data_IF_430531419316
#
_entry.id   IF_430531419316
#
_cell.length_a   1.000
_cell.length_b   1.000
_cell.length_c   1.000
_cell.angle_alpha   90.00
_cell.angle_beta   90.00
_cell.angle_gamma   90.00
#
_symmetry.space_group_name_H-M   'P 1'
#
loop_
_entity.id
_entity.type
_entity.pdbx_description
1 polymer ?
#
# COMPACT_ATOMS: atom_id res chain seq x y z
N UNK A 1 -47.41 56.15 -50.84
CA UNK A 1 -46.10 55.33 -51.07
C UNK A 1 -44.42 56.46 -50.98
N UNK A 2 -44.47 57.42 -51.75
CA UNK A 2 -42.98 58.25 -51.18
C UNK A 2 -42.87 57.90 -49.65
N UNK A 3 -43.70 58.52 -49.10
CA UNK A 3 -43.13 58.65 -47.59
C UNK A 3 -42.64 57.52 -46.69
N UNK A 4 -43.21 56.43 -47.15
CA UNK A 4 -43.11 54.80 -46.25
C UNK A 4 -41.36 54.64 -46.87
N UNK A 5 -41.11 54.72 -48.20
CA UNK A 5 -39.95 54.03 -48.60
C UNK A 5 -38.62 55.38 -47.45
N UNK A 6 -39.24 56.41 -47.11
CA UNK A 6 -37.77 57.55 -46.37
C UNK A 6 -37.87 56.81 -44.96
N UNK A 7 -39.18 56.06 -43.85
CA UNK A 7 -39.04 55.22 -43.57
C UNK A 7 -38.49 53.74 -43.23
N UNK A 8 -38.70 53.21 -44.33
CA UNK A 8 -37.86 51.72 -44.81
C UNK A 8 -36.48 52.27 -45.27
N UNK A 9 -35.65 53.69 -45.41
CA UNK A 9 -34.27 53.59 -45.48
C UNK A 9 -34.19 54.02 -43.82
N UNK A 10 -34.34 54.58 -43.36
CA UNK A 10 -34.15 54.53 -41.88
C UNK A 10 -34.31 53.56 -40.95
N UNK A 11 -34.85 52.75 -41.83
CA UNK A 11 -35.19 50.96 -40.81
C UNK A 11 -34.46 50.07 -41.31
N UNK A 12 -33.84 50.37 -42.25
CA UNK A 12 -32.75 49.86 -43.23
C UNK A 12 -31.68 48.59 -42.54
N UNK A 13 -31.52 48.63 -41.53
CA UNK A 13 -30.61 48.12 -40.21
C UNK A 13 -31.16 47.24 -39.32
N UNK A 14 -32.34 47.30 -39.15
CA UNK A 14 -33.51 46.46 -38.97
C UNK A 14 -34.05 45.38 -39.52
N UNK A 15 -33.67 44.50 -40.79
CA UNK A 15 -33.88 43.65 -41.55
C UNK A 15 -33.88 42.20 -40.59
N UNK A 16 -34.57 41.69 -41.21
CA UNK A 16 -34.81 39.89 -40.55
C UNK A 16 -33.29 39.42 -40.35
N UNK A 17 -32.72 39.48 -41.52
CA UNK A 17 -31.82 39.12 -41.60
C UNK A 17 -30.21 39.88 -40.62
N UNK A 18 -30.52 40.86 -40.20
CA UNK A 18 -29.69 41.61 -39.32
C UNK A 18 -29.56 41.11 -37.97
N UNK A 19 -30.84 40.89 -37.64
CA UNK A 19 -31.24 40.94 -36.81
C UNK A 19 -31.15 39.10 -36.25
N UNK A 20 -31.01 38.21 -36.97
CA UNK A 20 -30.25 36.80 -36.58
C UNK A 20 -29.01 36.98 -36.89
N UNK A 21 -27.77 37.61 -37.59
CA UNK A 21 -26.80 37.88 -37.21
C UNK A 21 -26.53 38.33 -35.72
N UNK A 22 -27.01 39.16 -35.68
CA UNK A 22 -26.87 39.81 -34.08
C UNK A 22 -27.15 38.95 -33.54
N UNK A 23 -28.07 37.74 -33.00
CA UNK A 23 -28.74 36.47 -32.51
C UNK A 23 -26.85 35.72 -32.19
N UNK A 24 -26.82 35.53 -33.34
CA UNK A 24 -25.27 34.24 -33.30
C UNK A 24 -24.32 35.47 -32.71
N UNK A 25 -24.03 36.21 -32.93
CA UNK A 25 -22.69 37.14 -32.23
C UNK A 25 -23.04 37.09 -30.60
N UNK A 26 -24.37 37.33 -30.61
CA UNK A 26 -24.67 37.43 -29.02
C UNK A 26 -24.35 36.10 -28.28
N UNK A 27 -24.71 35.23 -29.21
CA UNK A 27 -24.60 33.70 -29.03
C UNK A 27 -23.12 33.18 -28.57
N UNK A 28 -22.32 34.12 -29.43
CA UNK A 28 -20.69 33.55 -29.67
C UNK A 28 -20.30 34.07 -28.50
N UNK A 29 -20.42 35.45 -28.14
CA UNK A 29 -19.95 36.16 -27.16
C UNK A 29 -20.41 35.46 -25.87
N UNK A 30 -21.67 34.97 -25.53
CA UNK A 30 -22.17 34.11 -24.48
C UNK A 30 -21.16 32.64 -24.40
N UNK A 31 -20.44 32.14 -25.35
CA UNK A 31 -20.10 31.15 -25.30
C UNK A 31 -18.71 31.44 -24.89
N UNK A 32 -17.92 32.61 -25.12
CA UNK A 32 -16.67 32.80 -25.28
C UNK A 32 -16.55 33.43 -23.77
N UNK A 33 -17.50 34.21 -23.28
CA UNK A 33 -17.53 34.20 -21.44
C UNK A 33 -17.65 32.90 -20.78
N UNK A 34 -18.64 31.95 -21.26
CA UNK A 34 -18.82 30.47 -20.48
C UNK A 34 -17.69 29.52 -20.75
N UNK A 35 -16.60 29.81 -22.00
CA UNK A 35 -15.60 29.63 -22.16
C UNK A 35 -14.91 29.62 -20.64
N UNK A 36 -14.17 30.68 -20.75
CA UNK A 36 -13.52 31.30 -19.75
C UNK A 36 -13.43 31.02 -18.06
N UNK A 37 -15.28 31.25 -17.77
CA UNK A 37 -15.39 30.91 -16.48
C UNK A 37 -15.71 29.33 -16.09
N UNK A 38 -15.59 28.26 -17.82
CA UNK A 38 -15.69 27.34 -17.61
C UNK A 38 -13.97 26.43 -17.34
N UNK A 39 -13.25 27.31 -17.84
CA UNK A 39 -12.16 26.55 -17.85
C UNK A 39 -11.34 27.04 -16.38
N UNK A 40 -11.99 28.69 -16.03
CA UNK A 40 -11.15 28.79 -14.28
C UNK A 40 -12.20 28.09 -13.32
N UNK A 41 -13.15 27.48 -13.49
CA UNK A 41 -13.44 26.35 -12.63
C UNK A 41 -12.89 24.79 -12.99
N UNK A 42 -12.65 24.54 -14.03
CA UNK A 42 -11.19 23.49 -13.94
C UNK A 42 -10.57 23.54 -13.37
N UNK A 43 -9.34 24.91 -13.60
CA UNK A 43 -8.25 24.90 -12.92
C UNK A 43 -8.29 25.25 -11.59
N UNK A 44 -9.51 25.39 -10.51
CA UNK A 44 -9.61 25.30 -9.49
C UNK A 44 -10.07 23.82 -9.14
N UNK A 45 -11.17 23.02 -9.80
CA UNK A 45 -11.23 21.68 -10.04
C UNK A 45 -9.32 20.60 -9.59
N UNK A 46 -8.69 21.40 -10.32
CA UNK A 46 -7.67 20.31 -10.78
C UNK A 46 -6.83 20.82 -9.84
N UNK A 47 -6.63 22.20 -9.38
CA UNK A 47 -6.02 22.20 -7.95
C UNK A 47 -6.91 21.44 -6.63
N UNK A 48 -8.17 21.65 -6.70
CA UNK A 48 -8.68 21.01 -5.05
C UNK A 48 -8.65 19.39 -5.64
N UNK A 49 -8.59 19.03 -6.58
CA UNK A 49 -7.88 17.37 -6.67
C UNK A 49 -6.81 17.22 -5.89
N UNK A 50 -5.66 18.15 -6.64
CA UNK A 50 -4.24 17.69 -6.70
C UNK A 50 -3.99 18.14 -5.35
N UNK A 51 -4.57 18.88 -4.31
CA UNK A 51 -4.70 19.37 -2.34
C UNK A 51 -5.53 17.76 -2.20
N UNK A 52 -6.53 17.05 -2.55
CA UNK A 52 -6.79 15.84 -2.07
C UNK A 52 -5.79 14.64 -1.90
N UNK A 53 -5.18 14.75 -3.06
CA UNK A 53 -4.25 13.77 -3.89
C UNK A 53 -2.93 14.05 -2.67
N UNK A 54 -2.35 15.11 -2.35
CA UNK A 54 -1.53 15.54 -1.40
C UNK A 54 -1.58 15.24 0.28
N UNK A 55 -2.91 15.58 0.66
CA UNK A 55 -3.51 15.34 1.55
C UNK A 55 -3.60 14.05 2.17
N UNK A 56 -3.97 13.00 0.87
CA UNK A 56 -4.27 11.57 0.97
C UNK A 56 -2.76 11.29 1.10
N UNK A 57 -1.46 11.06 0.34
CA UNK A 57 -0.54 11.07 0.16
C UNK A 57 0.18 11.34 1.15
N UNK A 58 0.62 12.63 2.03
CA UNK A 58 0.91 12.79 3.38
C UNK A 58 0.30 11.93 4.47
N UNK A 59 -1.08 11.65 4.75
CA UNK A 59 -1.41 11.01 5.49
C UNK A 59 -1.08 9.25 5.13
N UNK A 60 -0.98 8.93 3.96
CA UNK A 60 -0.52 7.65 3.79
C UNK A 60 1.20 7.31 4.12
N UNK A 61 2.27 8.62 3.67
CA UNK A 61 3.21 8.72 4.05
C UNK A 61 3.65 8.58 5.38
N UNK A 62 2.81 9.48 6.49
CA UNK A 62 2.59 9.21 8.08
C UNK A 62 2.32 7.44 8.30
N UNK A 63 1.26 6.71 8.08
CA UNK A 63 1.53 5.65 8.55
C UNK A 63 2.78 4.36 8.55
N UNK A 64 3.62 4.86 7.49
CA UNK A 64 4.64 3.89 8.07
C UNK A 64 5.51 3.92 9.59
N UNK A 65 5.13 5.33 9.85
CA UNK A 65 5.68 5.75 11.00
C UNK A 65 4.55 4.64 11.93
N UNK A 66 3.22 4.61 11.94
CA UNK A 66 2.76 3.91 13.04
C UNK A 66 2.41 2.44 13.27
N UNK A 67 2.93 2.00 11.94
CA UNK A 67 3.45 0.33 11.24
C UNK A 67 4.66 -0.02 11.89
N UNK A 68 5.82 0.72 12.18
CA UNK A 68 6.95 1.12 12.49
C UNK A 68 6.81 0.60 13.94
N UNK A 69 6.12 1.73 14.62
CA UNK A 69 6.32 1.67 15.69
C UNK A 69 5.50 0.73 16.87
N UNK A 70 4.27 0.30 15.88
CA UNK A 70 3.39 -1.30 16.18
C UNK A 70 4.99 -2.36 16.21
N UNK A 71 5.57 -2.74 15.39
CA UNK A 71 6.62 -3.43 15.19
C UNK A 71 7.36 -3.10 16.17
N UNK A 72 7.96 -2.38 16.31
CA UNK A 72 9.26 -2.17 17.33
C UNK A 72 8.53 -3.02 18.62
N UNK A 73 7.18 -2.26 18.91
CA UNK A 73 6.21 -2.71 20.29
C UNK A 73 6.57 -3.95 20.13
N UNK A 74 6.06 -4.58 18.92
CA UNK A 74 5.58 -6.43 18.99
C UNK A 74 7.23 -7.06 19.11
N UNK A 75 8.67 -6.51 18.42
CA UNK A 75 9.70 -7.19 18.57
C UNK A 75 10.23 -6.75 20.27
N UNK A 76 9.80 -6.00 20.66
CA UNK A 76 10.00 -5.57 22.58
C UNK A 76 9.59 -6.63 23.18
N UNK A 77 7.79 -6.65 22.70
CA UNK A 77 7.02 -7.73 23.56
C UNK A 77 7.56 -9.35 23.05
N UNK A 78 7.68 -9.65 21.99
CA UNK A 78 8.90 -10.57 21.94
C UNK A 78 9.79 -11.23 23.11
N UNK A 79 10.82 -10.05 22.67
CA UNK A 79 12.40 -10.10 23.67
C UNK A 79 11.85 -10.37 25.15
N UNK A 80 10.91 -9.69 25.22
CA UNK A 80 10.75 -9.90 26.85
C UNK A 80 9.73 -11.24 27.22
N UNK A 81 8.86 -11.52 26.25
CA UNK A 81 8.07 -12.77 26.38
C UNK A 81 9.56 -14.57 26.74
N UNK A 82 9.76 -14.09 25.47
CA UNK A 82 11.07 -15.21 25.58
C UNK A 82 12.23 -15.09 27.07
N UNK A 83 12.42 -13.96 27.23
CA UNK A 83 13.42 -13.54 28.08
C UNK A 83 12.65 -14.40 29.16
N UNK A 84 11.20 -13.91 29.93
CA UNK A 84 10.33 -13.92 30.36
C UNK A 84 10.20 -15.89 30.58
N UNK A 85 9.94 -16.48 29.36
CA UNK A 85 9.84 -17.75 29.62
C UNK A 85 11.23 -18.82 29.40
N UNK A 86 11.96 -18.07 29.24
CA UNK A 86 13.14 -18.94 29.42
C UNK A 86 13.93 -18.87 30.61
N UNK A 87 14.24 -18.24 31.27
CA UNK A 87 14.24 -17.51 32.78
C UNK A 87 13.31 -18.26 33.53
N UNK A 88 12.21 -18.43 33.76
CA UNK A 88 11.19 -19.12 34.52
C UNK A 88 11.52 -20.84 34.06
N UNK A 89 11.56 -21.31 32.81
CA UNK A 89 11.80 -22.42 31.99
C UNK A 89 13.10 -22.95 33.29
N UNK A 90 14.49 -22.20 32.90
CA UNK A 90 15.76 -22.41 33.66
C UNK A 90 15.63 -22.16 35.21
N UNK A 91 15.04 -21.79 35.98
CA UNK A 91 14.68 -21.69 37.29
C UNK A 91 13.87 -22.79 37.72
N UNK A 92 12.76 -23.08 37.13
CA UNK A 92 11.94 -24.16 36.80
C UNK A 92 13.17 -25.72 37.11
N UNK A 93 13.80 -25.50 35.76
CA UNK A 93 14.64 -26.52 35.49
C UNK A 93 15.77 -27.16 36.71
N UNK A 94 16.19 -25.81 37.58
CA UNK A 94 16.67 -25.47 38.18
C UNK A 94 16.50 -26.22 39.86
N UNK A 95 15.17 -25.82 39.99
CA UNK A 95 14.37 -26.45 41.07
C UNK A 95 13.95 -27.68 40.58
N UNK A 96 14.00 -28.40 39.72
CA UNK A 96 13.47 -30.32 39.54
C UNK A 96 14.97 -30.80 39.61
N UNK A 97 16.34 -29.96 38.99
CA UNK A 97 17.34 -30.94 39.19
C UNK A 97 17.97 -30.33 40.89
N UNK A 98 17.51 -30.03 41.83
CA UNK A 98 18.27 -29.93 43.14
C UNK A 98 17.33 -31.04 43.69
N UNK A 99 15.72 -31.14 43.21
CA UNK A 99 14.34 -32.09 43.89
C UNK A 99 15.43 -33.16 43.44
N UNK A 100 15.99 -33.85 42.54
CA UNK A 100 15.93 -35.14 42.06
C UNK A 100 16.91 -35.62 42.29
N UNK A 101 17.98 -34.95 42.82
CA UNK A 101 19.53 -34.86 43.55
C UNK A 101 19.04 -35.35 44.89
N UNK A 102 17.82 -34.35 45.91
CA UNK A 102 17.80 -35.29 47.10
C UNK A 102 16.65 -36.55 47.12
N UNK A 103 15.93 -36.55 46.04
CA UNK A 103 15.37 -37.76 45.79
C UNK A 103 15.78 -38.78 45.66
N UNK A 104 17.10 -39.04 44.68
CA UNK A 104 18.26 -39.56 44.55
C UNK A 104 18.88 -40.47 45.87
N UNK A 105 19.58 -39.04 46.77
CA UNK A 105 20.24 -39.27 47.72
C UNK A 105 19.57 -40.12 48.66
N UNK A 106 18.08 -39.65 49.23
CA UNK A 106 17.17 -39.98 49.94
C UNK A 106 16.78 -41.64 49.52
N UNK A 107 16.47 -42.11 48.56
CA UNK A 107 16.47 -43.22 47.77
C UNK A 107 17.92 -44.41 48.24
N UNK A 108 18.62 -43.69 47.53
CA UNK A 108 20.13 -44.23 48.10
C UNK A 108 20.50 -44.81 49.53
N UNK A 109 20.25 -43.44 50.38
CA UNK A 109 20.45 -43.91 51.67
C UNK A 109 19.46 -44.96 52.40
N UNK A 110 18.45 -44.88 52.03
CA UNK A 110 17.54 -45.99 52.42
C UNK A 110 17.60 -47.58 51.76
N UNK A 111 17.99 -47.51 50.14
CA UNK A 111 18.34 -48.96 49.99
C UNK A 111 19.84 -49.41 50.32
N UNK A 112 20.83 -48.67 50.78
CA UNK A 112 22.11 -49.19 50.89
C UNK A 112 22.25 -48.86 52.84
N UNK A 113 21.27 -48.06 53.57
CA UNK A 113 21.23 -48.43 54.57
C UNK A 113 20.02 -50.07 54.56
N UNK A 114 19.50 -50.54 54.52
CA UNK A 114 18.70 -51.01 54.24
C UNK A 114 19.51 -52.40 54.01
N UNK A 115 20.21 -52.42 52.59
CA UNK A 115 20.76 -53.73 52.75
C UNK A 115 21.98 -53.96 53.97
N UNK A 116 22.84 -52.88 54.26
CA UNK A 116 23.93 -53.00 55.64
C UNK A 116 23.25 -53.61 56.83
N UNK A 117 21.80 -52.73 57.03
CA UNK A 117 20.75 -53.49 58.16
C UNK A 117 20.78 -55.27 57.90
N UNK A 118 20.02 -55.32 57.00
CA UNK A 118 20.20 -57.01 56.80
C UNK A 118 20.96 -57.53 57.09
N UNK A 119 22.41 -57.43 56.17
CA UNK A 119 23.73 -58.22 56.58
C UNK A 119 24.00 -57.77 58.07
N UNK A 120 23.64 -56.99 58.88
CA UNK A 120 23.96 -56.70 60.55
C UNK A 120 23.24 -57.72 61.46
N UNK A 121 21.49 -57.29 60.77
CA UNK A 121 20.48 -58.54 61.27
C UNK A 121 20.78 -60.02 61.48
N UNK A 122 21.68 -60.14 60.21
CA UNK A 122 21.63 -61.56 60.00
C UNK A 122 22.84 -62.50 60.51
N UNK A 123 23.93 -61.77 60.80
CA UNK A 123 25.21 -61.67 61.47
C UNK A 123 24.91 -61.77 62.96
N UNK A 124 24.51 -60.92 63.75
CA UNK A 124 24.11 -61.12 65.24
C UNK A 124 23.23 -61.80 65.40
N UNK A 125 22.26 -62.53 64.79
CA UNK A 125 21.56 -63.64 65.17
C UNK A 125 22.46 -65.01 65.07
N UNK A 126 23.69 -64.96 65.00
CA UNK A 126 24.49 -66.17 64.56
C UNK A 126 25.87 -65.82 65.47
N UNK A 127 25.78 -65.42 66.62
CA UNK A 127 26.54 -65.35 67.61
C UNK A 127 26.16 -66.81 68.62
N UNK A 128 25.65 -67.15 67.85
CA UNK A 128 25.92 -68.62 68.56
C UNK A 128 26.54 -70.04 67.67
N UNK A 129 26.67 -71.17 67.86
CA UNK A 129 28.24 -71.76 67.58
C UNK A 129 28.34 -71.64 65.91
N UNK A 130 29.65 -71.66 65.47
CA UNK A 130 29.61 -71.88 64.42
C UNK A 130 30.58 -73.17 63.73
N UNK A 131 29.90 -73.73 62.76
CA UNK A 131 30.46 -74.99 62.88
C UNK A 131 29.93 -75.70 61.04
N UNK A 132 28.49 -75.35 60.68
CA UNK A 132 28.00 -75.22 59.75
C UNK A 132 28.08 -74.66 58.80
N UNK A 133 28.04 -73.00 58.93
CA UNK A 133 27.81 -72.07 57.68
C UNK A 133 29.15 -71.25 57.46
N UNK A 134 30.62 -71.68 58.47
CA UNK A 134 31.26 -71.37 57.34
C UNK A 134 32.12 -72.37 55.97
N UNK A 135 31.35 -73.35 56.00
CA UNK A 135 31.66 -74.07 54.18
C UNK A 135 30.92 -73.23 53.18
N UNK A 136 29.35 -72.87 53.54
CA UNK A 136 29.06 -72.03 52.07
C UNK A 136 29.59 -70.24 52.27
N UNK A 137 29.70 -70.14 53.56
CA UNK A 137 30.37 -68.38 53.32
C UNK A 137 32.17 -69.31 52.86
N UNK A 138 32.74 -69.24 53.17
CA UNK A 138 34.21 -69.65 52.53
C UNK A 138 34.28 -69.65 51.38
N UNK A 139 33.28 -70.81 50.54
CA UNK A 139 33.22 -70.52 49.34
C UNK A 139 33.34 -69.67 48.18
N UNK A 140 32.10 -68.50 49.24
CA UNK A 140 31.94 -67.23 48.20
C UNK A 140 33.31 -65.95 48.26
N UNK A 141 34.15 -66.72 49.36
CA UNK A 141 35.43 -65.93 49.83
C UNK A 141 36.80 -66.40 49.70
N UNK A 142 36.71 -66.89 48.40
CA UNK A 142 38.06 -68.62 48.16
C UNK A 142 39.39 -67.55 47.56
N UNK A 143 39.53 -66.06 48.19
CA UNK A 143 40.68 -65.76 47.61
C UNK A 143 41.47 -65.03 49.00
N UNK A 144 41.71 -65.07 50.42
CA UNK A 144 41.78 -64.66 51.39
C UNK A 144 42.01 -65.32 52.23
N UNK A 145 43.25 -65.30 52.86
CA UNK A 145 44.38 -66.10 53.93
C UNK A 145 44.54 -65.37 55.27
N UNK A 146 43.88 -64.03 55.46
CA UNK A 146 43.88 -63.09 56.57
C UNK A 146 42.55 -63.43 57.33
N UNK A 147 43.07 -63.23 58.99
CA UNK A 147 42.29 -63.30 60.29
C UNK A 147 40.78 -62.99 60.29
N UNK A 148 39.89 -63.28 59.93
CA UNK A 148 38.08 -62.53 60.64
C UNK A 148 38.29 -61.63 61.79
N UNK A 149 39.23 -60.52 61.44
CA UNK A 149 39.52 -59.53 61.59
C UNK A 149 37.98 -58.69 61.94
N UNK A 150 37.47 -58.18 63.16
CA UNK A 150 36.53 -57.03 63.44
C UNK A 150 35.12 -56.33 62.05
N UNK A 151 34.65 -57.60 61.62
CA UNK A 151 34.22 -57.06 60.40
C UNK A 151 32.74 -56.54 60.74
N UNK A 152 32.53 -56.72 62.07
CA UNK A 152 31.38 -55.30 62.51
C UNK A 152 31.68 -54.42 62.65
N UNK A 153 32.64 -53.69 63.13
CA UNK A 153 33.67 -52.78 63.22
C UNK A 153 33.53 -51.68 61.47
N UNK A 154 33.84 -52.60 60.82
CA UNK A 154 34.28 -52.95 59.22
C UNK A 154 33.10 -52.37 58.37
N UNK A 155 31.66 -52.88 59.06
CA UNK A 155 30.54 -52.67 58.57
C UNK A 155 29.65 -51.12 59.39
N UNK A 156 30.34 -50.60 60.65
CA UNK A 156 29.68 -49.76 61.17
C UNK A 156 30.66 -48.70 60.57
N UNK A 157 32.15 -48.51 60.64
CA UNK A 157 32.21 -47.29 59.37
C UNK A 157 32.48 -47.43 58.43
N UNK A 158 31.85 -48.41 57.35
CA UNK A 158 31.25 -47.94 56.37
C UNK A 158 29.57 -47.31 56.19
N UNK A 159 29.10 -47.26 57.69
CA UNK A 159 27.60 -46.62 57.27
C UNK A 159 28.16 -45.39 57.94
N UNK A 160 28.79 -45.57 58.66
CA UNK A 160 29.42 -44.07 59.26
C UNK A 160 30.15 -43.16 58.13
N UNK A 161 30.80 -43.60 57.45
CA UNK A 161 31.28 -43.38 56.23
C UNK A 161 30.03 -43.41 55.29
N UNK A 162 29.14 -43.62 55.00
CA UNK A 162 28.07 -43.33 54.14
C UNK A 162 27.20 -42.02 54.15
N UNK A 163 27.08 -42.15 56.01
CA UNK A 163 26.23 -41.03 56.48
C UNK A 163 27.06 -39.67 56.22
N UNK A 164 28.33 -39.97 56.10
CA UNK A 164 29.40 -38.65 56.35
C UNK A 164 29.59 -38.21 54.52
N UNK A 165 29.53 -39.48 53.61
CA UNK A 165 29.30 -38.93 52.35
C UNK A 165 28.10 -38.32 51.73
N UNK A 166 27.30 -38.56 52.45
CA UNK A 166 25.78 -38.32 52.12
C UNK A 166 25.41 -36.99 52.78
N UNK A 167 26.16 -36.66 53.78
CA UNK A 167 26.28 -34.95 54.27
C UNK A 167 27.12 -34.52 53.72
N UNK A 168 28.41 -34.72 53.28
CA UNK A 168 29.30 -33.55 52.90
C UNK A 168 28.84 -33.56 51.32
N UNK A 169 28.55 -34.45 50.75
CA UNK A 169 28.06 -34.68 49.36
C UNK A 169 27.02 -33.50 48.81
N UNK A 170 26.23 -33.32 49.69
CA UNK A 170 25.17 -32.12 50.02
C UNK A 170 25.68 -30.86 48.84
N UNK A 171 27.31 -30.20 49.51
CA UNK A 171 27.01 -28.76 49.23
C UNK A 171 27.95 -29.06 48.04
N UNK A 172 28.37 -29.72 47.52
CA UNK A 172 29.26 -30.13 46.52
C UNK A 172 28.70 -30.17 45.22
N UNK A 173 27.97 -30.98 44.88
CA UNK A 173 26.52 -31.60 43.97
C UNK A 173 25.59 -30.42 43.86
N UNK A 174 24.97 -29.75 44.90
CA UNK A 174 24.26 -28.53 44.72
C UNK A 174 25.04 -27.67 44.49
N UNK A 175 26.28 -26.61 44.63
CA UNK A 175 26.75 -25.82 44.39
C UNK A 175 26.95 -25.96 43.14
N UNK A 176 27.52 -27.04 42.66
CA UNK A 176 27.97 -27.53 41.00
C UNK A 176 26.41 -27.15 40.08
N UNK A 177 25.30 -27.58 40.47
CA UNK A 177 24.44 -27.20 39.66
C UNK A 177 24.21 -26.16 40.37
N UNK A 178 23.41 -25.34 40.86
CA UNK A 178 23.30 -23.65 41.17
C UNK A 178 24.05 -22.67 40.44
N UNK A 179 25.74 -22.88 40.79
CA UNK A 179 26.60 -22.28 40.04
C UNK A 179 26.39 -22.31 38.15
N UNK A 180 26.39 -23.77 37.69
CA UNK A 180 25.88 -23.88 36.56
C UNK A 180 24.46 -22.78 35.76
N UNK A 181 23.87 -23.12 36.70
CA UNK A 181 22.03 -22.43 36.08
C UNK A 181 21.89 -20.73 36.47
N UNK A 182 22.69 -20.58 37.49
CA UNK A 182 23.20 -19.04 37.87
C UNK A 182 23.83 -18.56 36.49
N UNK A 183 25.07 -19.22 36.06
CA UNK A 183 25.71 -18.68 34.87
C UNK A 183 24.59 -18.82 33.78
N UNK A 184 23.94 -19.32 33.84
CA UNK A 184 23.20 -19.12 32.59
C UNK A 184 22.19 -18.31 32.87
N UNK A 185 21.33 -17.91 33.88
CA UNK A 185 20.46 -17.04 33.90
C UNK A 185 21.07 -15.87 33.68
N UNK A 186 22.45 -15.69 34.36
CA UNK A 186 23.52 -14.33 33.52
C UNK A 186 23.33 -14.74 32.62
N UNK A 187 24.20 -15.20 32.01
CA UNK A 187 24.58 -15.33 30.26
C UNK A 187 23.01 -14.67 29.37
N UNK A 188 22.08 -15.42 29.73
CA UNK A 188 20.51 -15.39 29.44
C UNK A 188 20.35 -13.82 29.07
N UNK A 189 20.22 -13.29 30.41
CA UNK A 189 20.13 -11.82 31.18
C UNK A 189 20.84 -10.83 30.13
N UNK A 190 22.17 -11.31 29.98
CA UNK A 190 23.50 -10.55 29.14
C UNK A 190 23.19 -10.51 27.57
N UNK A 191 22.12 -11.76 27.22
CA UNK A 191 22.54 -11.70 26.07
C UNK A 191 21.19 -11.06 25.29
N UNK A 192 20.06 -11.78 25.71
CA UNK A 192 18.34 -11.50 25.37
C UNK A 192 18.32 -10.19 26.25
N UNK A 193 18.44 -9.70 27.12
CA UNK A 193 18.28 -8.46 28.16
C UNK A 193 18.39 -7.17 27.64
N UNK A 194 19.92 -7.51 27.70
CA UNK A 194 20.44 -6.44 26.56
C UNK A 194 20.30 -5.74 25.91
N UNK A 195 19.50 -7.31 24.23
CA UNK A 195 19.45 -7.21 23.14
C UNK A 195 18.43 -5.91 22.79
N UNK A 196 18.62 -5.07 22.16
CA UNK A 196 17.36 -4.21 21.29
C UNK A 196 17.55 -4.07 19.60
N UNK A 197 16.39 -4.49 19.18
CA UNK A 197 16.52 -4.24 17.58
C UNK A 197 17.02 -2.56 17.10
N UNK A 198 17.46 -2.97 15.88
CA UNK A 198 18.34 -2.13 15.43
C UNK A 198 17.65 -0.37 14.84
N UNK A 199 17.97 0.67 15.43
CA UNK A 199 17.06 2.06 15.20
C UNK A 199 16.90 1.47 13.19
N UNK A 200 15.19 1.72 13.47
CA UNK A 200 14.73 1.72 12.23
C UNK A 200 14.54 3.51 11.54
N UNK A 201 15.77 3.59 10.75
CA UNK A 201 15.09 5.33 10.25
C UNK A 201 14.19 5.50 9.52
N UNK A 202 12.87 5.86 9.84
CA UNK A 202 11.83 6.34 8.65
C UNK A 202 12.47 7.45 7.91
N UNK A 203 12.90 6.79 7.01
CA UNK A 203 13.28 8.39 5.99
C UNK A 203 11.99 9.21 6.14
N UNK A 204 11.86 10.65 6.70
CA UNK A 204 10.61 11.21 6.57
C UNK A 204 10.65 11.81 5.43
N UNK A 205 10.17 10.95 4.80
CA UNK A 205 9.33 11.49 3.87
C UNK A 205 8.35 12.66 3.54
N UNK A 206 8.82 13.63 3.27
CA UNK A 206 8.00 14.93 2.92
C UNK A 206 8.25 14.11 1.01
N UNK A 207 6.83 13.68 0.84
CA UNK A 207 6.64 13.24 -0.07
C UNK A 207 7.52 14.51 -1.25
N UNK A 208 7.52 13.91 -2.60
CA UNK A 208 7.85 15.09 -3.33
C UNK A 208 6.46 15.42 -3.88
N UNK A 209 6.28 16.75 -4.58
CA UNK A 209 4.96 17.09 -4.55
C UNK A 209 4.53 16.30 -5.65
N UNK A 210 3.45 15.35 -5.08
CA UNK A 210 2.87 14.30 -6.23
C UNK A 210 2.11 15.14 -7.41
N UNK A 211 1.92 16.33 -7.12
CA UNK A 211 1.23 16.76 -8.18
C UNK A 211 1.87 18.06 -8.51
N UNK A 212 2.31 18.30 -9.38
CA UNK A 212 3.04 19.02 -9.97
C UNK A 212 2.22 19.43 -10.91
N UNK A 213 1.09 19.97 -10.59
CA UNK A 213 0.19 20.29 -11.87
C UNK A 213 0.36 21.75 -13.26
N UNK A 214 1.65 21.87 -12.96
CA UNK A 214 2.36 22.90 -14.19
C UNK A 214 1.88 22.47 -15.17
N UNK A 215 2.30 20.90 -15.60
CA UNK A 215 2.45 20.79 -17.17
C UNK A 215 0.72 20.94 -17.49
N UNK A 216 -0.04 20.35 -16.88
CA UNK A 216 -1.65 20.01 -16.90
C UNK A 216 -2.15 21.35 -16.84
N UNK A 217 -1.92 22.11 -16.20
CA UNK A 217 -2.38 23.57 -16.28
C UNK A 217 -1.48 24.33 -17.39
N UNK A 218 -0.46 23.87 -18.12
CA UNK A 218 0.09 24.29 -19.56
C UNK A 218 -0.86 23.95 -20.47
N UNK A 219 -1.04 22.98 -20.19
CA UNK A 219 -2.36 22.14 -21.60
C UNK A 219 -4.01 22.59 -21.58
N UNK A 220 -4.08 22.94 -20.41
CA UNK A 220 -5.28 23.24 -19.73
C UNK A 220 -5.44 25.16 -20.65
N UNK A 221 -4.56 25.78 -20.90
CA UNK A 221 -4.00 27.08 -20.68
C UNK A 221 -4.13 27.43 -22.41
N UNK A 222 -3.01 26.39 -23.23
CA UNK A 222 -3.31 25.86 -24.16
C UNK A 222 -4.11 25.34 -24.91
N UNK A 223 -5.02 24.92 -24.32
CA UNK A 223 -6.36 24.55 -24.81
C UNK A 223 -7.46 26.12 -24.89
N UNK A 224 -7.47 26.60 -23.78
CA UNK A 224 -8.18 27.62 -23.46
C UNK A 224 -7.37 28.79 -24.94
N UNK A 225 -6.22 29.20 -24.86
CA UNK A 225 -5.90 30.02 -25.87
C UNK A 225 -5.91 29.36 -27.40
N UNK A 226 -6.28 28.48 -27.66
CA UNK A 226 -6.44 27.76 -28.89
C UNK A 226 -8.10 28.35 -28.93
N UNK A 227 -8.74 27.67 -28.55
CA UNK A 227 -10.29 27.67 -28.50
C UNK A 227 -11.37 28.71 -28.62
N UNK A 228 -10.55 29.93 -27.32
CA UNK A 228 -10.73 31.37 -27.46
C UNK A 228 -10.01 31.88 -29.01
N UNK A 229 -9.32 31.48 -29.25
CA UNK A 229 -9.08 32.47 -30.34
C UNK A 229 -9.89 31.92 -31.59
N UNK A 230 -9.78 30.71 -31.70
CA UNK A 230 -11.04 30.12 -32.66
C UNK A 230 -12.55 30.88 -32.39
N UNK A 231 -12.74 30.98 -31.74
CA UNK A 231 -13.51 31.84 -31.28
C UNK A 231 -13.96 33.76 -31.88
N UNK A 232 -13.09 34.23 -31.41
CA UNK A 232 -13.13 35.68 -31.38
C UNK A 232 -12.65 35.23 -32.74
N UNK A 233 -11.92 34.55 -33.88
CA UNK A 233 -11.81 34.50 -35.39
C UNK A 233 -13.28 34.70 -35.76
N UNK A 234 -14.20 33.33 -35.60
CA UNK A 234 -15.68 33.53 -35.51
C UNK A 234 -16.51 34.90 -35.71
N UNK A 235 -16.27 35.46 -34.25
CA UNK A 235 -16.89 36.67 -33.67
C UNK A 235 -16.49 37.46 -35.48
N UNK A 236 -15.64 38.06 -35.35
CA UNK A 236 -14.64 38.71 -35.93
C UNK A 236 -15.31 38.49 -37.82
N UNK A 237 -15.24 37.39 -38.06
CA UNK A 237 -16.34 36.93 -39.47
C UNK A 237 -17.68 37.06 -39.39
N UNK A 238 -18.34 37.13 -38.68
CA UNK A 238 -19.36 37.18 -38.78
C UNK A 238 -20.13 38.51 -38.09
N UNK A 239 -18.90 39.41 -37.38
CA UNK A 239 -19.18 40.75 -37.82
C UNK A 239 -19.14 41.22 -39.07
N UNK A 240 -17.89 40.59 -39.71
CA UNK A 240 -17.94 40.83 -41.29
C UNK A 240 -18.82 40.95 -42.07
N UNK A 241 -19.43 39.44 -42.02
CA UNK A 241 -20.93 39.53 -42.68
C UNK A 241 -22.00 40.12 -41.86
N UNK A 242 -22.30 40.37 -41.01
CA UNK A 242 -22.88 41.74 -40.42
C UNK A 242 -22.96 42.68 -41.51
N UNK A 243 -21.89 43.92 -41.24
CA UNK A 243 -21.80 45.03 -41.47
C UNK A 243 -21.85 44.77 -43.12
N UNK A 244 -21.37 43.61 -44.03
CA UNK A 244 -21.38 43.50 -45.02
C UNK A 244 -22.73 43.33 -45.95
N UNK A 245 -23.83 42.92 -44.94
CA UNK A 245 -25.35 42.90 -45.34
C UNK A 245 -25.84 44.40 -44.89
N UNK A 246 -25.72 44.81 -43.58
CA UNK A 246 -26.33 45.76 -43.98
C UNK A 246 -26.16 46.76 -44.97
N UNK A 247 -24.19 47.15 -45.48
CA UNK A 247 -23.94 47.60 -46.79
C UNK A 247 -24.78 47.33 -47.96
N UNK A 248 -25.02 45.71 -48.24
CA UNK A 248 -25.71 45.75 -49.66
C UNK A 248 -27.40 45.94 -49.62
N UNK A 249 -28.02 45.99 -48.48
CA UNK A 249 -29.03 46.01 -48.22
C UNK A 249 -29.62 47.21 -48.05
N UNK A 250 -28.70 48.48 -47.46
CA UNK A 250 -28.79 49.53 -47.61
C UNK A 250 -28.84 50.26 -49.34
N UNK A 251 -27.57 49.98 -49.61
CA UNK A 251 -27.18 49.94 -51.16
C UNK A 251 -27.83 49.34 -51.99
N UNK A 252 -28.86 48.29 -52.16
CA UNK A 252 -29.84 48.14 -52.98
C UNK A 252 -31.40 48.49 -52.35
N UNK A 253 -31.83 49.11 -51.37
CA UNK A 253 -33.04 50.33 -51.37
C UNK A 253 -32.59 51.74 -51.97
N UNK A 254 -31.11 52.03 -51.38
CA UNK A 254 -30.92 53.45 -52.61
C UNK A 254 -30.93 53.23 -53.95
N UNK A 255 -30.74 52.39 -54.44
CA UNK A 255 -30.52 52.29 -55.70
C UNK A 255 -31.77 52.30 -56.19
N UNK A 256 -32.85 50.93 -55.95
CA UNK A 256 -34.10 51.02 -55.99
C UNK A 256 -34.98 52.57 -55.88
N UNK A 257 -34.88 53.08 -54.74
CA UNK A 257 -35.15 54.68 -54.61
C UNK A 257 -34.78 55.73 -55.71
N UNK A 258 -33.58 55.63 -55.89
CA UNK A 258 -32.87 56.39 -57.01
C UNK A 258 -33.95 55.91 -58.33
N UNK A 259 -33.90 54.39 -59.02
CA UNK A 259 -34.40 54.29 -59.93
C UNK A 259 -36.15 54.54 -59.67
N UNK A 260 -36.83 54.70 -59.12
CA UNK A 260 -38.43 54.72 -58.87
C UNK A 260 -38.47 56.49 -58.52
N UNK A 261 -37.30 57.55 -58.42
CA UNK A 261 -37.46 58.88 -58.41
C UNK A 261 -37.30 59.66 -59.93
N UNK A 262 -36.27 58.57 -60.81
CA UNK A 262 -36.19 58.62 -62.23
C UNK A 262 -37.26 58.87 -63.16
N UNK A 263 -37.70 56.92 -62.83
CA UNK A 263 -38.73 56.49 -63.73
C UNK A 263 -39.80 57.69 -63.04
N UNK A 264 -40.39 58.32 -62.01
CA UNK A 264 -41.45 58.84 -61.83
C UNK A 264 -41.31 60.54 -62.29
N UNK A 265 -40.20 60.83 -62.48
CA UNK A 265 -39.68 61.99 -62.81
C UNK A 265 -39.87 62.19 -64.78
N UNK A 266 -39.57 61.00 -65.31
CA UNK A 266 -39.65 60.87 -66.33
C UNK A 266 -41.59 60.35 -66.37
N UNK A 267 -41.79 59.64 -65.92
CA UNK A 267 -43.12 59.77 -66.38
C UNK A 267 -44.10 60.89 -66.14
N UNK A 268 -44.10 61.63 -65.26
CA UNK A 268 -44.55 62.81 -64.87
C UNK A 268 -44.38 63.60 -65.72
N UNK A 269 -43.03 64.30 -66.51
CA UNK A 269 -43.00 64.95 -67.54
C UNK A 269 -43.80 64.09 -68.84
N UNK A 270 -43.62 63.46 -69.20
CA UNK A 270 -44.56 62.34 -70.15
C UNK A 270 -46.16 62.76 -70.30
N UNK A 271 -46.43 62.51 -69.02
CA UNK A 271 -47.91 62.82 -68.98
C UNK A 271 -48.35 64.50 -69.01
N UNK A 272 -47.37 65.30 -68.86
CA UNK A 272 -47.69 66.60 -69.13
C UNK A 272 -47.27 67.11 -70.57
N UNK A 273 -46.40 66.06 -71.46
CA UNK A 273 -45.91 67.24 -72.93
C UNK A 273 -47.48 66.70 -73.77
N UNK A 274 -47.98 65.69 -74.34
CA UNK A 274 -48.74 65.54 -75.09
C UNK A 274 -50.37 64.52 -74.82
N UNK A 275 -51.35 65.48 -75.66
CA UNK A 275 -52.91 64.12 -76.25
C UNK A 275 -52.47 63.60 -77.03
N UNK A 276 -51.36 63.34 -77.47
CA UNK A 276 -50.89 62.72 -78.81
C UNK A 276 -50.05 61.39 -78.92
N UNK A 277 -49.62 61.21 -77.35
CA UNK A 277 -48.07 60.33 -77.57
C UNK A 277 -48.50 59.29 -75.95
N UNK A 278 -49.85 58.72 -76.00
CA UNK A 278 -50.38 57.30 -75.05
C UNK A 278 -49.17 56.39 -74.92
N UNK A 279 -48.84 55.74 -75.74
CA UNK A 279 -47.83 54.87 -76.01
C UNK A 279 -46.91 54.63 -75.02
N UNK A 280 -46.00 55.69 -75.28
CA UNK A 280 -44.69 55.93 -74.09
C UNK A 280 -45.08 56.36 -73.05
N UNK A 281 -46.40 56.78 -72.62
CA UNK A 281 -46.36 56.87 -71.63
C UNK A 281 -47.48 55.56 -70.27
N UNK A 282 -47.62 54.99 -71.17
CA UNK A 282 -47.99 53.49 -71.32
C UNK A 282 -46.70 52.11 -70.79
N UNK A 283 -45.96 52.39 -71.45
CA UNK A 283 -44.63 52.06 -71.68
C UNK A 283 -43.81 51.95 -70.16
N UNK A 284 -44.07 53.24 -70.13
CA UNK A 284 -43.46 54.24 -68.64
C UNK A 284 -43.72 53.89 -67.06
N UNK A 285 -45.44 53.71 -67.59
CA UNK A 285 -46.19 53.58 -66.48
C UNK A 285 -46.08 51.80 -66.43
N UNK A 286 -45.86 51.00 -66.76
CA UNK A 286 -45.82 49.70 -66.85
C UNK A 286 -44.40 49.36 -66.03
N UNK A 287 -43.60 49.89 -66.85
CA UNK A 287 -41.95 50.29 -66.47
C UNK A 287 -42.10 50.73 -64.51
N UNK A 288 -42.75 51.83 -64.30
CA UNK A 288 -42.77 51.96 -63.42
C UNK A 288 -43.40 51.08 -61.96
N UNK A 289 -44.72 50.80 -62.65
CA UNK A 289 -45.88 49.80 -61.79
C UNK A 289 -44.64 48.99 -61.71
N UNK A 290 -43.86 48.08 -62.57
CA UNK A 290 -42.87 46.99 -62.22
C UNK A 290 -41.78 47.07 -61.55
N UNK A 291 -40.97 48.40 -61.22
CA UNK A 291 -40.37 49.21 -60.31
C UNK A 291 -40.95 48.91 -59.16
N UNK A 292 -41.93 49.63 -59.02
CA UNK A 292 -42.67 49.29 -57.62
C UNK A 292 -43.20 48.44 -56.98
N UNK A 293 -43.80 47.43 -58.25
CA UNK A 293 -44.13 46.24 -57.69
C UNK A 293 -42.49 45.24 -57.37
N UNK A 294 -42.21 44.67 -56.08
CA UNK A 294 -41.19 44.01 -55.16
C UNK A 294 -41.23 42.40 -55.73
N UNK A 295 -41.50 42.32 -57.34
CA UNK A 295 -41.56 40.32 -57.50
C UNK A 295 -40.67 39.90 -58.47
N UNK A 296 -39.55 39.96 -57.49
CA UNK A 296 -38.64 38.96 -58.00
C UNK A 296 -38.38 37.49 -58.70
N UNK A 297 -39.85 36.89 -58.58
CA UNK A 297 -39.75 35.68 -59.39
C UNK A 297 -41.29 35.29 -60.17
N UNK A 298 -41.98 36.47 -60.49
CA UNK A 298 -43.46 36.06 -60.96
C UNK A 298 -43.22 37.17 -62.04
N UNK A 299 -42.80 36.71 -63.29
CA UNK A 299 -43.09 37.34 -64.61
C UNK A 299 -44.75 37.98 -64.77
N UNK A 300 -44.57 39.36 -64.62
CA UNK A 300 -46.17 39.83 -64.54
C UNK A 300 -46.40 39.14 -65.81
N UNK A 301 -46.90 37.80 -66.42
CA UNK A 301 -47.48 37.61 -67.77
C UNK A 301 -49.01 36.91 -67.41
N UNK A 302 -49.73 37.75 -67.73
CA UNK A 302 -51.34 37.73 -67.74
C UNK A 302 -51.68 35.96 -67.01
N UNK A 303 -51.64 35.79 -65.93
CA UNK A 303 -51.88 34.64 -65.16
C UNK A 303 -53.46 34.50 -65.14
N UNK A 304 -53.99 33.61 -66.23
CA UNK A 304 -55.62 32.59 -65.94
C UNK A 304 -56.38 32.42 -64.52
N UNK A 305 -57.52 32.86 -64.31
CA UNK A 305 -58.05 32.75 -63.11
C UNK A 305 -58.50 31.74 -62.44
N UNK A 306 -58.06 30.32 -62.41
CA UNK A 306 -58.25 29.24 -61.55
C UNK A 306 -57.39 29.82 -59.81
N UNK A 307 -58.73 28.78 -59.20
CA UNK A 307 -58.20 28.85 -57.48
C UNK A 307 -57.17 28.61 -57.10
N UNK A 308 -56.26 27.42 -58.01
CA UNK A 308 -54.42 26.92 -57.53
C UNK A 308 -53.29 28.23 -57.21
N UNK A 309 -53.48 29.25 -58.39
CA UNK A 309 -52.33 29.68 -58.35
C UNK A 309 -52.37 30.81 -57.40
N UNK A 310 -53.88 31.27 -56.62
CA UNK A 310 -53.80 32.44 -56.02
C UNK A 310 -53.09 31.73 -54.53
N UNK A 311 -53.29 30.88 -53.81
CA UNK A 311 -52.34 30.40 -52.93
C UNK A 311 -51.07 30.39 -53.17
N UNK A 312 -50.67 29.64 -54.30
CA UNK A 312 -49.11 29.77 -54.64
C UNK A 312 -48.84 31.68 -54.38
N UNK A 313 -49.49 32.39 -55.26
CA UNK A 313 -49.31 33.50 -55.34
C UNK A 313 -49.39 34.06 -53.85
N UNK A 314 -49.79 34.08 -52.93
CA UNK A 314 -50.20 34.01 -51.48
C UNK A 314 -48.65 33.77 -50.73
N UNK A 315 -48.43 32.59 -50.89
CA UNK A 315 -47.37 31.99 -50.00
C UNK A 315 -45.85 32.60 -51.14
N UNK A 316 -46.08 32.50 -52.18
CA UNK A 316 -44.53 33.58 -52.87
C UNK A 316 -44.58 34.91 -52.42
N UNK A 317 -45.55 35.44 -51.47
CA UNK A 317 -44.88 36.85 -51.07
C UNK A 317 -43.59 36.93 -50.62
N UNK A 318 -43.08 38.32 -51.14
CA UNK A 318 -41.48 38.45 -51.15
C UNK A 318 -41.25 37.85 -49.80
N UNK A 319 -41.70 38.69 -48.53
CA UNK A 319 -41.62 38.65 -47.08
C UNK A 319 -41.15 37.23 -47.05
N UNK A 320 -42.54 36.23 -47.18
CA UNK A 320 -42.40 35.06 -47.10
C UNK A 320 -41.20 34.53 -47.16
N UNK A 321 -40.72 34.10 -48.37
CA UNK A 321 -39.76 33.28 -49.23
C UNK A 321 -38.31 34.45 -48.27
N UNK A 322 -38.32 35.32 -48.15
CA UNK A 322 -36.99 35.77 -47.88
C UNK A 322 -36.95 35.20 -46.19
N UNK A 323 -38.13 35.22 -45.31
CA UNK A 323 -38.37 34.51 -44.07
C UNK A 323 -37.98 33.03 -44.55
N UNK A 324 -38.66 32.54 -45.13
CA UNK A 324 -37.52 30.91 -45.22
C UNK A 324 -36.41 30.74 -45.92
N UNK A 325 -36.01 31.55 -47.15
CA UNK A 325 -34.29 31.75 -47.37
C UNK A 325 -33.40 32.01 -46.12
N UNK A 326 -34.00 33.22 -45.62
CA UNK A 326 -32.58 33.22 -43.84
C UNK A 326 -33.20 32.37 -43.08
N UNK A 327 -34.56 32.00 -42.98
CA UNK A 327 -34.66 30.71 -41.82
C UNK A 327 -33.79 29.47 -42.21
N UNK A 328 -33.72 29.08 -43.76
CA UNK A 328 -33.07 27.70 -44.26
C UNK A 328 -31.41 28.02 -44.17
N UNK A 329 -31.16 29.48 -44.59
CA UNK A 329 -29.41 29.73 -44.45
C UNK A 329 -29.06 29.94 -43.25
N UNK A 330 -29.50 30.20 -41.92
CA UNK A 330 -29.73 30.79 -40.62
C UNK A 330 -28.96 28.99 -40.38
N UNK A 331 -30.05 28.36 -40.69
CA UNK A 331 -29.87 27.04 -39.76
C UNK A 331 -28.85 26.70 -40.30
N UNK A 332 -28.37 26.20 -41.36
CA UNK A 332 -27.35 25.69 -42.04
C UNK A 332 -26.36 26.58 -41.48
N UNK A 333 -26.05 27.61 -41.62
CA UNK A 333 -24.64 28.46 -40.67
C UNK A 333 -24.73 28.09 -39.12
N UNK A 334 -25.70 28.24 -38.76
CA UNK A 334 -25.66 27.92 -37.21
C UNK A 334 -24.98 26.30 -37.17
N UNK A 335 -26.22 25.28 -37.68
CA UNK A 335 -25.36 23.74 -37.93
C UNK A 335 -24.03 23.59 -38.34
N UNK A 336 -23.25 24.43 -39.21
CA UNK A 336 -21.79 24.29 -39.80
C UNK A 336 -21.11 24.91 -38.64
N UNK A 337 -21.37 25.98 -38.00
CA UNK A 337 -20.70 26.55 -37.12
C UNK A 337 -20.49 25.78 -35.98
N UNK A 338 -21.89 25.16 -34.78
CA UNK A 338 -22.05 24.21 -34.22
C UNK A 338 -20.72 23.25 -34.19
N UNK A 339 -21.26 22.37 -35.76
CA UNK A 339 -20.36 21.26 -36.33
C UNK A 339 -18.65 21.73 -35.93
N UNK A 340 -18.56 22.85 -36.33
CA UNK A 340 -16.83 23.06 -36.28
C UNK A 340 -16.31 23.33 -35.25
N UNK A 341 -17.20 24.14 -34.30
CA UNK A 341 -16.83 24.51 -32.85
C UNK A 341 -16.97 23.38 -32.12
N UNK A 342 -17.88 22.14 -32.49
CA UNK A 342 -17.97 20.59 -31.40
C UNK A 342 -16.84 19.67 -31.92
N UNK A 343 -16.32 19.66 -33.42
CA UNK A 343 -14.79 18.85 -33.51
C UNK A 343 -13.38 19.60 -33.13
N UNK A 344 -13.98 20.63 -32.98
CA UNK A 344 -12.44 21.26 -32.52
C UNK A 344 -12.70 20.72 -30.97
N UNK A 345 -13.36 21.27 -30.42
CA UNK A 345 -13.80 21.09 -28.78
C UNK A 345 -13.27 19.69 -28.63
N UNK A 346 -13.56 18.70 -29.06
CA UNK A 346 -13.52 17.04 -28.72
C UNK A 346 -12.13 16.96 -28.82
N UNK A 347 -11.52 17.09 -30.40
CA UNK A 347 -10.07 16.88 -30.29
C UNK A 347 -9.58 17.74 -29.34
N UNK A 348 -9.45 18.91 -28.83
CA UNK A 348 -8.46 19.57 -27.81
C UNK A 348 -8.90 18.94 -26.46
N UNK A 349 -9.98 18.42 -26.55
CA UNK A 349 -10.54 17.98 -24.25
C UNK A 349 -9.88 16.47 -24.67
N UNK A 350 -9.84 15.62 -25.91
CA UNK A 350 -9.57 14.36 -25.82
C UNK A 350 -7.81 14.37 -25.44
N UNK A 351 -7.32 15.20 -26.27
CA UNK A 351 -5.73 15.76 -25.84
C UNK A 351 -5.75 15.60 -24.21
N UNK A 352 -6.11 16.88 -23.89
CA UNK A 352 -6.62 17.20 -22.73
C UNK A 352 -6.54 15.74 -21.93
N UNK A 353 -7.32 14.73 -21.93
CA UNK A 353 -7.56 14.10 -21.24
C UNK A 353 -6.55 12.44 -21.40
N UNK A 354 -5.89 12.79 -22.23
CA UNK A 354 -4.58 11.56 -22.57
C UNK A 354 -3.15 12.26 -21.42
N UNK A 355 -3.24 13.52 -21.83
CA UNK A 355 -2.32 14.08 -20.63
C UNK A 355 -2.63 14.35 -19.45
N UNK A 356 -3.77 14.48 -19.14
CA UNK A 356 -3.85 14.03 -17.77
C UNK A 356 -3.85 12.86 -17.17
N UNK A 357 -4.21 11.61 -18.05
CA UNK A 357 -4.35 10.20 -17.54
C UNK A 357 -2.83 10.14 -17.75
N UNK A 358 -1.95 10.86 -18.01
CA UNK A 358 -0.66 9.80 -18.37
C UNK A 358 0.23 10.65 -17.05
N UNK A 359 -0.04 12.04 -16.73
CA UNK A 359 0.18 12.45 -15.05
C UNK A 359 -0.43 11.84 -14.55
N UNK A 360 -1.57 11.44 -13.93
CA UNK A 360 -1.88 11.02 -13.29
C UNK A 360 -1.39 9.27 -12.91
N UNK A 361 -1.15 8.52 -13.85
CA UNK A 361 -0.56 7.32 -14.17
C UNK A 361 0.92 7.53 -13.83
N UNK A 362 1.71 8.71 -14.53
CA UNK A 362 3.18 8.40 -13.93
C UNK A 362 3.18 9.45 -11.88
N UNK A 363 1.88 9.87 -11.79
CA UNK A 363 2.38 10.52 -10.16
C UNK A 363 2.14 8.92 -9.83
N UNK A 364 1.00 8.25 -10.02
CA UNK A 364 0.42 7.48 -9.34
C UNK A 364 1.91 6.24 -8.96
N UNK A 365 2.36 5.72 -10.59
CA UNK A 365 3.65 5.33 -10.38
C UNK A 365 5.29 5.04 -9.36
N UNK A 366 5.08 6.58 -8.98
CA UNK A 366 6.25 7.30 -8.35
C UNK A 366 5.44 6.97 -6.96
N UNK A 367 4.24 7.21 -6.40
CA UNK A 367 4.04 7.20 -5.24
C UNK A 367 4.19 5.67 -4.61
N UNK A 368 3.62 4.44 -5.74
CA UNK A 368 3.47 3.14 -5.47
C UNK A 368 5.33 2.61 -5.13
N UNK A 369 6.31 3.21 -5.98
CA UNK A 369 7.33 2.53 -6.12
C UNK A 369 7.82 2.85 -4.67
N UNK A 370 7.64 4.31 -4.12
CA UNK A 370 8.47 4.80 -3.10
C UNK A 370 7.83 4.34 -1.94
N UNK A 371 6.55 3.99 -1.42
CA UNK A 371 5.76 3.10 -0.63
C UNK A 371 6.35 1.67 -0.71
N UNK A 372 6.27 1.13 -1.86
CA UNK A 372 7.17 0.08 -1.74
C UNK A 372 8.38 -0.60 -1.39
N UNK A 373 9.30 0.53 -1.75
CA UNK A 373 10.50 0.33 -1.20
C UNK A 373 10.76 0.62 0.30
N UNK A 374 9.79 1.74 0.87
CA UNK A 374 10.04 1.79 2.06
C UNK A 374 9.17 -0.03 3.53
N UNK A 375 8.11 -0.31 2.29
CA UNK A 375 7.46 -1.82 3.28
C UNK A 375 8.62 -2.88 2.53
N UNK A 376 9.36 -3.34 1.59
CA UNK A 376 10.43 -3.71 1.76
C UNK A 376 12.05 -3.90 2.43
N UNK A 377 12.23 -2.42 2.60
CA UNK A 377 12.82 -2.06 3.69
C UNK A 377 12.38 -2.61 5.02
N UNK A 378 11.33 -2.58 5.64
CA UNK A 378 10.70 -2.58 6.65
C UNK A 378 10.64 -4.49 7.04
N UNK A 379 10.02 -4.97 5.99
CA UNK A 379 10.37 -6.36 5.85
C UNK A 379 11.72 -7.21 6.00
N UNK A 380 12.77 -6.45 5.48
CA UNK A 380 14.30 -6.50 5.83
C UNK A 380 14.59 -6.49 7.18
N UNK A 381 14.52 -5.63 7.68
CA UNK A 381 14.46 -4.99 9.14
C UNK A 381 14.18 -5.83 9.93
N UNK A 382 12.73 -6.61 9.91
CA UNK A 382 11.46 -7.76 10.72
C UNK A 382 12.16 -8.77 10.14
N UNK A 383 12.88 -9.21 9.34
CA UNK A 383 13.75 -10.23 8.94
C UNK A 383 15.38 -10.02 9.58
N UNK A 384 15.38 -9.26 9.91
CA UNK A 384 16.99 -9.08 10.73
C UNK A 384 16.78 -9.54 12.23
N UNK A 385 15.70 -8.50 12.78
CA UNK A 385 15.27 -8.92 13.86
C UNK A 385 14.77 -10.21 14.39
N UNK A 386 14.22 -11.23 13.48
CA UNK A 386 13.63 -12.68 13.49
C UNK A 386 15.59 -13.43 13.42
N UNK A 387 15.98 -12.79 12.55
CA UNK A 387 17.54 -13.42 12.57
C UNK A 387 18.10 -13.70 14.20
N UNK A 388 18.33 -12.68 14.85
CA UNK A 388 18.94 -11.97 15.83
C UNK A 388 18.22 -12.69 17.15
N UNK A 389 16.87 -12.45 16.95
CA UNK A 389 16.76 -13.20 18.38
C UNK A 389 16.52 -14.87 18.18
N UNK A 390 16.34 -15.49 17.38
CA UNK A 390 16.92 -16.52 17.05
C UNK A 390 18.04 -17.07 17.20
N UNK A 391 19.46 -16.37 16.83
CA UNK A 391 20.54 -16.44 16.60
C UNK A 391 21.47 -16.36 18.56
N UNK A 392 20.53 -15.48 19.26
CA UNK A 392 20.97 -15.36 20.19
C UNK A 392 20.34 -16.21 21.22
N UNK A 393 18.96 -16.19 21.04
CA UNK A 393 18.08 -17.50 21.98
C UNK A 393 18.41 -18.70 21.37
N UNK A 394 18.83 -19.42 20.03
CA UNK A 394 19.53 -21.17 20.62
C UNK A 394 21.24 -20.85 20.40
N UNK A 395 21.69 -19.83 20.49
CA UNK A 395 23.02 -19.55 21.31
C UNK A 395 23.48 -19.89 22.25
N UNK A 396 22.40 -19.16 23.48
CA UNK A 396 22.22 -19.28 24.60
C UNK A 396 22.02 -21.07 25.52
N UNK A 397 21.34 -21.33 24.47
CA UNK A 397 20.89 -22.85 24.59
C UNK A 397 21.97 -23.56 24.49
N UNK A 398 22.71 -23.37 23.87
CA UNK A 398 23.41 -23.96 22.75
C UNK A 398 24.83 -24.45 23.70
N UNK A 399 24.93 -22.94 24.38
CA UNK A 399 26.25 -22.95 25.39
C UNK A 399 26.14 -23.51 26.10
N UNK A 400 24.49 -23.15 27.06
CA UNK A 400 24.07 -23.89 27.92
C UNK A 400 24.77 -25.48 27.65
N UNK A 401 24.15 -26.18 26.67
CA UNK A 401 24.12 -27.94 26.99
C UNK A 401 25.70 -28.03 26.85
N UNK A 402 26.34 -27.37 26.41
CA UNK A 402 27.83 -27.65 26.27
C UNK A 402 28.34 -27.72 27.52
N UNK A 403 27.92 -26.29 28.54
CA UNK A 403 28.42 -26.37 29.58
C UNK A 403 27.62 -27.50 30.84
N UNK A 404 26.76 -28.00 30.27
CA UNK A 404 25.96 -28.83 31.32
C UNK A 404 26.37 -30.75 30.83
N UNK A 405 26.74 -30.40 29.97
CA UNK A 405 27.46 -31.40 29.51
C UNK A 405 29.16 -31.93 29.70
N UNK A 406 29.89 -30.26 30.02
CA UNK A 406 30.98 -30.45 30.22
C UNK A 406 30.97 -30.79 32.64
N UNK A 407 30.11 -30.33 32.96
CA UNK A 407 29.81 -30.63 34.25
C UNK A 407 29.70 -32.04 34.45
N UNK A 408 28.52 -31.87 33.87
CA UNK A 408 28.41 -33.95 33.76
C UNK A 408 29.57 -34.79 34.03
N UNK A 409 30.51 -35.10 32.92
CA UNK A 409 32.02 -35.55 32.97
C UNK A 409 32.44 -34.96 33.61
N UNK A 410 32.76 -33.69 34.15
CA UNK A 410 33.82 -33.98 35.70
C UNK A 410 33.18 -34.16 36.68
N UNK A 411 31.54 -34.36 36.98
CA UNK A 411 31.10 -34.90 38.20
C UNK A 411 31.40 -36.63 38.19
N UNK A 412 31.26 -37.29 36.86
CA UNK A 412 31.17 -38.89 36.92
C UNK A 412 32.90 -39.21 36.89
N UNK A 413 33.57 -38.35 36.94
CA UNK A 413 35.02 -38.66 36.88
C UNK A 413 35.52 -38.16 38.97
N UNK A 414 35.01 -37.24 39.54
CA UNK A 414 34.89 -37.28 40.71
C UNK A 414 34.14 -38.53 41.85
N UNK A 415 32.89 -38.80 41.09
CA UNK A 415 32.31 -40.55 41.46
C UNK A 415 33.42 -41.35 41.56
N UNK A 416 34.23 -41.35 40.85
CA UNK A 416 35.06 -42.89 40.51
C UNK A 416 36.05 -42.69 41.07
N UNK A 417 36.79 -41.06 41.44
CA UNK A 417 37.94 -41.37 42.27
C UNK A 417 37.30 -41.17 43.76
N UNK A 418 36.30 -41.00 44.08
CA UNK A 418 35.49 -41.53 45.96
C UNK A 418 35.99 -43.02 46.43
N UNK A 419 35.39 -43.60 44.98
CA UNK A 419 35.01 -44.87 45.33
C UNK A 419 36.57 -45.68 44.79
N UNK A 420 37.61 -45.22 44.50
CA UNK A 420 38.74 -45.28 43.96
C UNK A 420 39.61 -45.00 45.59
N UNK A 421 39.61 -43.76 46.66
CA UNK A 421 39.84 -43.44 47.69
C UNK A 421 39.06 -43.98 48.75
N UNK A 422 37.77 -44.53 48.53
CA UNK A 422 37.48 -45.36 49.87
C UNK A 422 37.44 -46.86 50.00
N UNK A 423 37.54 -47.60 48.49
CA UNK A 423 37.42 -49.03 48.54
C UNK A 423 38.93 -49.36 47.67
N UNK A 424 39.63 -48.76 47.25
CA UNK A 424 40.80 -48.94 46.78
C UNK A 424 41.01 -49.72 47.53
N UNK A 425 41.83 -50.99 46.55
CA UNK A 425 42.77 -51.92 47.66
C UNK A 425 41.86 -53.02 48.45
N UNK A 426 40.76 -52.74 48.75
CA UNK A 426 39.39 -53.99 49.13
C UNK A 426 39.01 -54.40 48.41
N UNK A 427 38.17 -55.95 49.02
CA UNK A 427 37.67 -56.62 48.68
C UNK A 427 35.72 -56.04 47.47
N UNK A 428 36.12 -55.10 47.77
CA UNK A 428 34.67 -54.27 47.71
C UNK A 428 34.46 -53.28 46.63
N UNK A 429 35.81 -53.26 46.10
CA UNK A 429 35.41 -52.15 45.17
C UNK A 429 35.28 -52.63 43.56
N UNK A 430 35.45 -53.23 43.24
CA UNK A 430 34.67 -54.04 42.01
C UNK A 430 33.18 -53.78 42.11
N UNK A 431 32.76 -54.75 43.24
CA UNK A 431 31.25 -54.66 43.39
C UNK A 431 30.45 -53.07 43.58
N UNK A 432 31.15 -52.38 44.49
CA UNK A 432 30.93 -51.00 44.35
C UNK A 432 31.17 -50.14 43.14
N UNK A 433 31.79 -50.56 42.09
CA UNK A 433 31.96 -49.77 40.78
C UNK A 433 31.19 -49.88 39.97
N UNK A 434 30.34 -51.62 40.32
CA UNK A 434 29.49 -52.22 39.17
C UNK A 434 28.38 -51.87 39.73
N UNK A 435 27.94 -51.30 41.22
CA UNK A 435 26.83 -50.79 41.75
C UNK A 435 26.60 -49.50 41.42
N UNK A 436 27.79 -48.49 41.55
CA UNK A 436 27.50 -47.20 41.53
C UNK A 436 27.52 -47.10 39.58
N UNK A 437 28.29 -47.68 38.80
CA UNK A 437 28.08 -47.46 37.21
C UNK A 437 26.78 -47.85 36.93
N UNK A 438 26.33 -48.74 37.28
CA UNK A 438 24.55 -49.24 37.08
C UNK A 438 23.36 -48.28 37.40
N UNK A 439 24.02 -47.82 38.47
CA UNK A 439 22.96 -46.52 39.53
C UNK A 439 22.51 -44.95 39.05
N UNK A 440 23.93 -45.05 38.88
CA UNK A 440 24.33 -43.84 38.86
C UNK A 440 25.14 -43.00 37.30
N UNK A 441 25.86 -43.63 37.46
CA UNK A 441 26.99 -43.61 35.52
C UNK A 441 25.99 -43.74 34.65
N UNK A 442 25.26 -44.79 34.27
CA UNK A 442 24.78 -45.28 33.07
C UNK A 442 23.12 -44.18 32.94
N UNK A 443 22.61 -43.57 34.43
CA UNK A 443 22.10 -42.63 33.91
C UNK A 443 22.22 -40.98 33.47
N UNK A 444 23.75 -40.57 34.14
CA UNK A 444 23.96 -39.48 33.60
C UNK A 444 24.91 -39.59 32.35
N UNK A 445 25.30 -40.74 31.62
CA UNK A 445 25.65 -41.23 30.38
C UNK A 445 24.30 -40.86 29.32
N UNK A 446 22.93 -41.20 29.79
CA UNK A 446 21.65 -40.77 28.98
C UNK A 446 21.03 -39.56 29.19
N UNK A 447 22.09 -38.55 30.08
CA UNK A 447 21.43 -37.12 29.91
C UNK A 447 22.56 -36.39 29.27
N UNK A 448 23.86 -37.17 29.18
CA UNK A 448 25.31 -36.53 28.17
C UNK A 448 24.17 -36.42 26.63
N UNK A 449 24.46 -38.07 26.71
CA UNK A 449 23.80 -38.17 24.96
C UNK A 449 22.42 -37.36 24.90
N UNK A 450 21.76 -36.99 25.66
CA UNK A 450 20.21 -35.93 25.37
C UNK A 450 21.11 -34.20 25.14
N UNK A 451 22.05 -33.92 25.73
CA UNK A 451 22.71 -32.79 25.64
C UNK A 451 22.95 -32.88 24.16
N UNK A 452 24.13 -33.62 23.84
CA UNK A 452 25.12 -33.86 22.59
C UNK A 452 23.59 -34.31 21.64
N UNK A 453 22.82 -34.57 21.63
CA UNK A 453 21.64 -34.65 20.78
C UNK A 453 20.77 -33.19 20.73
N UNK A 454 20.74 -32.61 21.70
CA UNK A 454 20.68 -30.84 21.75
C UNK A 454 21.29 -29.98 20.79
N UNK A 455 22.26 -30.11 21.00
CA UNK A 455 24.04 -29.30 20.59
C UNK A 455 24.14 -29.47 19.21
N UNK A 456 24.22 -31.04 18.47
CA UNK A 456 23.86 -31.52 17.17
C UNK A 456 22.82 -30.92 16.80
N UNK A 457 21.61 -31.34 16.74
CA UNK A 457 20.17 -30.33 16.71
C UNK A 457 20.48 -29.16 16.28
N UNK A 458 20.27 -28.07 17.35
CA UNK A 458 20.56 -26.59 17.15
C UNK A 458 21.90 -26.15 15.86
N UNK A 459 23.04 -27.42 15.82
CA UNK A 459 23.91 -26.78 14.78
C UNK A 459 23.34 -27.35 13.52
N UNK A 460 22.60 -28.31 13.34
CA UNK A 460 21.88 -28.81 11.98
C UNK A 460 21.28 -27.76 11.16
N UNK A 461 20.00 -26.79 12.38
CA UNK A 461 18.93 -25.81 12.26
C UNK A 461 20.04 -24.45 11.90
N UNK A 462 21.05 -24.40 12.01
CA UNK A 462 21.93 -23.77 11.82
C UNK A 462 22.35 -23.43 10.41
N UNK A 463 23.09 -25.11 9.89
CA UNK A 463 23.56 -25.14 8.63
C UNK A 463 22.35 -25.47 7.66
N UNK A 464 21.23 -25.42 7.71
CA UNK A 464 20.05 -25.92 7.10
C UNK A 464 19.87 -24.31 6.65
N UNK A 465 19.48 -23.14 7.68
CA UNK A 465 18.80 -21.65 7.65
C UNK A 465 20.02 -21.17 6.44
N UNK A 466 21.15 -21.60 6.58
CA UNK A 466 22.17 -21.05 6.10
C UNK A 466 22.35 -21.25 4.57
N UNK A 467 21.52 -22.65 3.95
CA UNK A 467 21.52 -23.14 2.56
C UNK A 467 20.18 -22.59 2.07
N UNK A 468 19.17 -21.76 2.47
CA UNK A 468 17.81 -21.45 2.91
C UNK A 468 17.99 -20.12 2.28
N UNK A 469 18.96 -19.12 2.27
CA UNK A 469 19.11 -17.49 1.74
C UNK A 469 19.84 -18.20 0.31
#
# INVERSE_FOLDING_TARGET
MARTLQEEYSLAWLHVGTVYLALILGNLFYILSCLSSTISAYRSRVNTMCDTFTSLSSQLYNKPQTLVTASMNAIQAVKDGVQMLLLTAITVAKACAIWFVHMYKSTYRCLLGLAIHIILSVLIKVAGPLQKISQDITSLFTGSSSPLGDWTGTLQSIQDNLDRWSNDGDDLIQNVIESSFNMIESQLNQTIGSWEPAPFNLTSFQGPEICDTSELLTALDDMEYKLGYFIKWIIGLVFVFLVVFIFIHASFIRFQYRRLVELRSSLCTALRKDGEKQADGDELLRLYEQAASVRLLVETQAIDYKPRYRFIQFMSHPIALYCLVVGVLGVLLINILIRALESKSRQLMQAFFDHSSSWIANAMSTWITTVNDQVQNMDGWIGQAEKDINEKTLGVIKNLALQANSALTCAVQDIQQVIQKIFGGTLLEEPAQGLIKCLVINRIDAIETGLAWIVRGLSKKKKKKKKRC
#
